data_IF_569129006740
#
_entry.id   IF_569129006740
#
_cell.length_a   1.000
_cell.length_b   1.000
_cell.length_c   1.000
_cell.angle_alpha   90.00
_cell.angle_beta   90.00
_cell.angle_gamma   90.00
#
_symmetry.space_group_name_H-M   'P 1'
#
loop_
_entity.id
_entity.type
_entity.pdbx_description
1 polymer ?
#
# COMPACT_ATOMS: atom_id res chain seq x y z
N UNK A 1 -10.77 -25.09 44.02
CA UNK A 1 -9.83 -25.58 44.29
C UNK A 1 -8.67 -25.11 43.82
N UNK A 2 -7.47 -24.04 43.76
CA UNK A 2 -6.93 -24.04 44.80
C UNK A 2 -6.63 -22.57 44.53
N UNK A 3 -6.70 -21.26 45.74
CA UNK A 3 -5.59 -20.33 46.33
C UNK A 3 -4.46 -20.77 47.13
N UNK A 4 -4.02 -19.92 46.64
CA UNK A 4 -2.51 -19.52 47.06
C UNK A 4 -2.45 -18.01 47.50
N UNK A 5 -2.35 -17.69 48.63
CA UNK A 5 -1.83 -16.62 49.63
C UNK A 5 -0.22 -16.87 49.61
N UNK A 6 0.26 -15.90 50.01
CA UNK A 6 1.52 -15.12 51.22
C UNK A 6 1.62 -13.90 51.21
N UNK A 7 2.01 -13.39 52.63
CA UNK A 7 2.04 -12.34 53.00
C UNK A 7 3.63 -12.33 53.61
N UNK A 8 4.27 -10.84 53.18
CA UNK A 8 5.84 -10.83 53.83
C UNK A 8 5.50 -8.73 54.21
N UNK A 9 6.32 -9.03 55.18
CA UNK A 9 6.45 -8.06 56.34
C UNK A 9 7.11 -7.21 55.68
N UNK A 10 7.18 -6.02 56.68
CA UNK A 10 8.34 -4.92 56.91
C UNK A 10 8.79 -3.65 56.40
N UNK A 11 8.72 -2.46 56.78
CA UNK A 11 9.64 -2.10 57.45
C UNK A 11 9.56 -0.25 57.83
N UNK A 12 9.02 -0.06 59.53
CA UNK A 12 8.97 0.84 59.94
C UNK A 12 10.62 1.98 59.81
N UNK A 13 10.49 3.20 59.63
CA UNK A 13 11.40 4.48 59.62
C UNK A 13 11.02 5.62 60.48
N UNK A 14 11.69 5.99 61.82
CA UNK A 14 11.69 7.29 62.04
C UNK A 14 12.26 7.95 61.23
N UNK A 15 11.33 9.08 61.60
CA UNK A 15 12.07 10.49 61.50
C UNK A 15 11.39 11.49 62.13
N UNK A 16 12.14 12.32 62.92
CA UNK A 16 12.30 13.12 64.07
C UNK A 16 12.11 14.69 63.86
N UNK A 17 11.13 15.54 64.13
CA UNK A 17 11.71 16.52 65.10
C UNK A 17 10.95 17.85 64.65
N UNK A 18 10.81 18.74 65.97
CA UNK A 18 10.10 19.81 65.85
C UNK A 18 10.47 21.49 65.82
N UNK A 19 9.46 21.77 66.32
CA UNK A 19 9.49 23.47 66.35
C UNK A 19 9.01 24.43 64.87
N UNK A 20 8.18 25.62 64.92
CA UNK A 20 7.66 26.60 65.58
C UNK A 20 7.18 27.52 65.80
N UNK A 21 6.34 28.19 66.21
CA UNK A 21 4.92 29.14 66.69
C UNK A 21 4.73 30.41 65.17
N UNK A 22 3.82 30.72 65.45
CA UNK A 22 3.33 31.95 64.70
C UNK A 22 2.63 33.31 65.48
N UNK A 23 3.19 34.04 64.91
CA UNK A 23 3.29 35.48 65.44
C UNK A 23 2.25 36.63 64.77
N UNK A 24 1.50 37.12 65.06
CA UNK A 24 0.49 37.11 64.51
C UNK A 24 -0.53 38.60 65.45
N UNK A 25 -1.26 39.58 65.78
CA UNK A 25 -1.12 41.16 65.99
C UNK A 25 -2.07 41.17 67.07
N UNK A 26 -1.83 42.25 68.19
CA UNK A 26 -3.24 42.20 69.28
C UNK A 26 -3.42 43.42 69.22
N UNK A 27 -5.05 43.91 69.26
CA UNK A 27 -5.90 44.67 69.74
C UNK A 27 -7.20 44.16 70.24
N UNK A 28 -7.30 44.42 71.46
CA UNK A 28 -7.83 45.45 72.80
C UNK A 28 -9.19 45.85 71.88
N UNK A 29 -9.81 46.29 72.66
CA UNK A 29 -10.17 45.84 74.19
C UNK A 29 -12.07 46.23 74.35
N UNK A 30 -12.63 45.99 75.06
CA UNK A 30 -13.70 46.09 76.47
C UNK A 30 -14.50 45.31 76.74
N UNK A 31 -14.77 45.26 77.73
CA UNK A 31 -15.80 44.28 78.73
C UNK A 31 -17.31 45.10 78.98
N UNK A 32 -17.87 44.40 79.59
CA UNK A 32 -17.98 44.09 81.12
C UNK A 32 -18.92 42.75 81.73
N UNK A 33 -17.98 41.84 82.50
CA UNK A 33 -18.58 40.63 83.44
C UNK A 33 -19.62 41.12 84.16
N UNK A 34 -19.48 40.21 85.47
CA UNK A 34 -20.14 38.74 85.46
C UNK A 34 -21.54 39.00 86.62
N UNK A 35 -22.22 37.75 87.02
CA UNK A 35 -21.32 36.85 87.86
C UNK A 35 -21.72 35.33 87.49
N UNK A 36 -20.90 34.33 87.71
CA UNK A 36 -20.52 32.74 88.01
C UNK A 36 -22.04 31.58 88.20
N UNK A 37 -22.15 30.72 87.98
CA UNK A 37 -21.34 29.31 88.94
C UNK A 37 -21.58 28.30 87.42
N UNK A 38 -20.48 27.29 88.24
CA UNK A 38 -20.38 25.95 87.89
C UNK A 38 -20.30 24.92 86.09
N UNK A 39 -18.64 24.92 85.89
CA UNK A 39 -18.77 23.17 86.69
C UNK A 39 -19.61 22.56 85.88
N UNK A 40 -18.96 21.48 85.23
CA UNK A 40 -19.29 20.07 84.98
C UNK A 40 -18.53 19.95 83.45
N UNK A 41 -17.60 19.56 82.49
CA UNK A 41 -17.61 18.00 82.48
C UNK A 41 -18.47 17.91 80.82
N UNK A 42 -17.53 16.77 80.13
CA UNK A 42 -17.91 16.35 78.91
C UNK A 42 -17.84 16.84 77.80
N UNK A 43 -17.16 17.07 77.02
CA UNK A 43 -16.83 16.45 75.54
C UNK A 43 -15.68 15.17 75.28
N UNK A 44 -16.27 14.12 75.59
CA UNK A 44 -16.29 12.92 75.24
C UNK A 44 -16.50 12.48 73.72
N UNK A 45 -15.39 11.53 73.37
CA UNK A 45 -15.36 11.39 71.66
C UNK A 45 -16.71 10.69 71.77
N UNK A 46 -16.90 11.14 70.46
CA UNK A 46 -18.33 10.15 70.44
C UNK A 46 -18.61 9.03 69.52
N UNK A 47 -17.38 8.40 69.71
CA UNK A 47 -17.15 6.76 69.52
C UNK A 47 -15.93 6.45 69.99
N UNK A 48 -15.77 5.08 70.01
CA UNK A 48 -14.78 4.65 70.43
C UNK A 48 -14.45 2.56 70.07
N UNK A 49 -13.40 2.40 70.74
CA UNK A 49 -13.34 0.69 70.42
C UNK A 49 -14.89 0.48 71.94
N UNK A 50 -15.24 0.93 72.51
CA UNK A 50 -15.96 0.59 73.58
C UNK A 50 -17.44 1.50 73.35
N UNK A 51 -17.20 2.19 72.67
CA UNK A 51 -18.80 3.14 71.91
C UNK A 51 -18.93 3.21 70.80
N UNK A 52 -19.63 2.30 69.88
CA UNK A 52 -19.42 2.17 68.67
C UNK A 52 -20.65 3.75 68.08
N UNK A 53 -20.64 4.31 66.74
CA UNK A 53 -21.54 4.87 66.01
C UNK A 53 -22.96 4.30 66.13
N UNK A 54 -23.57 5.16 65.79
CA UNK A 54 -24.86 5.08 65.23
C UNK A 54 -25.15 4.22 63.60
N UNK A 55 -25.89 3.14 63.32
CA UNK A 55 -25.93 2.61 62.59
C UNK A 55 -25.95 3.05 61.25
N UNK A 56 -24.39 3.34 60.24
CA UNK A 56 -24.52 3.47 59.24
C UNK A 56 -23.40 4.65 59.09
N UNK A 57 -22.84 5.17 60.53
CA UNK A 57 -20.93 5.68 60.86
C UNK A 57 -20.21 4.95 60.81
N UNK A 58 -18.72 4.99 60.82
CA UNK A 58 -17.47 4.70 60.95
C UNK A 58 -16.81 5.52 61.86
N UNK A 59 -16.38 5.01 63.09
CA UNK A 59 -15.30 5.88 63.81
C UNK A 59 -13.92 6.18 63.32
N UNK A 60 -13.77 7.55 62.63
CA UNK A 60 -12.57 8.01 62.55
C UNK A 60 -12.23 9.04 63.33
N UNK A 61 -11.28 8.91 63.54
CA UNK A 61 -10.56 10.16 64.65
C UNK A 61 -11.47 10.43 65.57
N UNK A 62 -11.78 9.35 66.65
CA UNK A 62 -12.95 10.08 67.64
C UNK A 62 -14.19 10.59 67.36
N UNK A 63 -14.84 10.52 66.21
CA UNK A 63 -15.57 11.25 65.46
C UNK A 63 -16.43 9.90 64.50
N UNK A 64 -17.94 10.15 64.53
CA UNK A 64 -18.49 9.24 63.77
C UNK A 64 -18.85 9.72 62.41
N UNK A 65 -18.27 10.01 61.89
CA UNK A 65 -18.18 9.92 60.11
C UNK A 65 -19.02 8.96 59.41
N UNK A 66 -20.20 9.79 58.98
CA UNK A 66 -20.79 8.62 57.19
C UNK A 66 -19.45 8.23 56.74
N UNK A 67 -18.98 6.89 56.26
CA UNK A 67 -18.31 7.02 55.59
C UNK A 67 -18.61 7.83 54.40
N UNK A 68 -17.36 8.10 53.61
CA UNK A 68 -17.75 8.60 52.14
C UNK A 68 -18.29 7.64 51.35
N UNK A 69 -19.90 7.95 50.69
CA UNK A 69 -20.03 7.09 49.59
C UNK A 69 -18.96 6.54 48.94
N UNK A 70 -19.20 5.05 48.38
CA UNK A 70 -17.91 4.59 47.79
C UNK A 70 -17.92 5.56 46.79
N UNK A 71 -17.12 5.72 45.98
CA UNK A 71 -16.57 6.14 44.74
C UNK A 71 -16.99 5.73 43.45
N UNK A 72 -18.46 5.96 43.22
CA UNK A 72 -19.12 5.91 42.42
C UNK A 72 -19.40 6.75 41.10
N UNK A 73 -18.76 6.29 40.17
CA UNK A 73 -19.11 6.71 38.62
C UNK A 73 -20.23 6.69 38.37
N UNK A 74 -21.10 7.67 38.12
CA UNK A 74 -22.48 7.92 37.71
C UNK A 74 -23.56 8.94 39.01
N UNK A 75 -22.63 9.29 39.92
CA UNK A 75 -23.68 10.31 41.05
C UNK A 75 -23.57 11.56 40.62
N UNK A 76 -23.03 12.25 40.08
CA UNK A 76 -22.72 13.57 39.61
C UNK A 76 -22.24 14.50 40.06
N UNK A 77 -20.90 13.64 40.81
CA UNK A 77 -19.79 14.44 41.61
C UNK A 77 -18.41 13.96 40.96
N UNK A 78 -17.38 14.83 40.61
CA UNK A 78 -16.40 14.32 40.56
C UNK A 78 -15.53 14.62 41.54
N UNK A 79 -15.58 13.06 42.14
CA UNK A 79 -14.56 13.02 43.36
C UNK A 79 -13.35 12.83 43.12
N UNK A 80 -12.56 13.98 43.46
CA UNK A 80 -10.98 14.45 42.94
C UNK A 80 -10.17 13.37 43.71
N UNK A 81 -10.22 12.03 44.08
CA UNK A 81 -9.26 11.11 45.28
C UNK A 81 -8.69 10.36 43.76
N UNK A 82 -8.85 10.52 42.63
CA UNK A 82 -8.10 9.74 41.67
C UNK A 82 -8.78 8.45 40.82
N UNK A 83 -9.69 8.22 40.85
CA UNK A 83 -10.35 7.26 39.95
C UNK A 83 -10.97 7.66 39.14
N UNK A 84 -12.05 8.86 39.39
CA UNK A 84 -12.95 9.44 38.23
C UNK A 84 -11.76 11.08 38.11
N UNK A 85 -12.18 10.71 36.45
CA UNK A 85 -11.23 12.28 35.64
C UNK A 85 -12.85 13.23 35.19
N UNK A 86 -14.25 12.53 35.34
CA UNK A 86 -15.24 13.18 35.26
C UNK A 86 -16.52 12.31 36.13
N UNK A 87 -17.81 13.02 36.03
CA UNK A 87 -18.99 12.07 36.23
C UNK A 87 -20.55 13.16 35.49
N UNK A 88 -20.85 12.38 34.75
CA UNK A 88 -21.96 12.60 34.07
C UNK A 88 -23.32 13.06 35.35
N UNK A 89 -23.33 12.16 36.12
CA UNK A 89 -24.32 11.54 36.76
C UNK A 89 -25.19 10.41 36.25
N UNK A 90 -24.12 9.52 35.67
CA UNK A 90 -24.97 8.55 35.49
C UNK A 90 -23.48 7.07 34.57
N UNK A 91 -23.60 6.03 34.54
CA UNK A 91 -23.08 5.22 33.86
C UNK A 91 -23.07 4.74 32.20
N UNK A 92 -24.18 5.26 31.71
CA UNK A 92 -24.24 5.25 30.33
C UNK A 92 -23.29 5.68 29.76
N UNK A 93 -22.44 4.75 28.80
CA UNK A 93 -20.93 5.11 27.78
C UNK A 93 -21.73 6.29 27.36
N UNK A 94 -21.19 7.45 27.03
CA UNK A 94 -21.64 8.34 25.94
C UNK A 94 -22.89 10.07 26.40
N UNK A 95 -23.10 10.07 27.90
CA UNK A 95 -23.45 11.18 28.12
C UNK A 95 -22.71 12.57 29.37
N UNK A 96 -20.98 12.33 28.91
CA UNK A 96 -20.23 13.27 29.45
C UNK A 96 -19.12 12.49 30.26
N UNK A 97 -19.22 10.99 30.05
CA UNK A 97 -18.16 10.44 31.26
C UNK A 97 -18.68 8.76 30.41
N UNK A 98 -17.32 7.91 30.36
CA UNK A 98 -17.58 6.59 29.84
C UNK A 98 -17.88 5.74 31.65
N UNK A 99 -18.52 4.73 31.32
CA UNK A 99 -19.05 3.93 32.29
C UNK A 99 -17.56 3.64 33.41
N UNK A 100 -16.41 3.69 33.28
CA UNK A 100 -15.28 4.07 34.09
C UNK A 100 -14.70 5.60 34.62
N UNK A 101 -16.05 6.37 34.12
CA UNK A 101 -15.47 8.00 34.45
C UNK A 101 -14.17 8.49 34.03
N UNK A 102 -13.89 8.13 33.36
CA UNK A 102 -13.11 8.52 32.16
C UNK A 102 -13.16 9.66 31.31
N UNK A 103 -13.07 10.85 30.69
CA UNK A 103 -13.29 11.60 30.18
C UNK A 103 -13.41 11.08 29.10
N UNK A 104 -14.22 11.00 27.87
CA UNK A 104 -14.46 10.90 26.09
C UNK A 104 -13.30 11.11 25.59
N UNK A 105 -12.18 11.32 25.55
CA UNK A 105 -11.04 12.27 24.93
C UNK A 105 -10.63 11.69 23.06
N UNK A 106 -11.24 12.25 22.73
CA UNK A 106 -10.88 12.23 21.12
C UNK A 106 -8.76 12.03 20.82
N UNK A 107 -8.81 10.66 20.28
CA UNK A 107 -7.41 10.79 19.82
C UNK A 107 -6.43 9.48 20.52
N UNK A 108 -7.58 8.86 21.76
CA UNK A 108 -7.01 8.30 22.74
C UNK A 108 -6.91 6.68 21.86
N UNK A 109 -7.31 5.95 21.13
CA UNK A 109 -7.44 4.64 20.25
C UNK A 109 -8.51 4.28 21.11
N UNK A 110 -9.59 5.32 21.41
CA UNK A 110 -10.74 4.33 21.89
C UNK A 110 -11.87 4.91 21.43
N UNK A 111 -12.89 4.04 20.75
CA UNK A 111 -14.43 4.68 19.99
C UNK A 111 -15.46 4.67 21.35
N UNK A 112 -16.04 6.15 21.68
CA UNK A 112 -16.85 6.40 22.60
C UNK A 112 -17.96 6.64 22.08
N UNK A 113 -18.76 5.61 21.57
CA UNK A 113 -19.64 5.52 20.16
C UNK A 113 -21.07 6.23 21.22
N UNK A 114 -20.95 7.00 22.39
CA UNK A 114 -21.93 7.45 22.59
C UNK A 114 -22.42 9.29 22.87
N UNK A 115 -20.95 10.12 23.07
CA UNK A 115 -21.13 11.15 22.76
C UNK A 115 -20.43 11.82 21.21
N UNK A 116 -20.83 10.71 20.64
CA UNK A 116 -21.07 11.41 18.68
C UNK A 116 -19.60 11.63 18.28
N UNK A 117 -18.49 10.93 19.32
CA UNK A 117 -17.42 10.41 18.63
C UNK A 117 -17.85 9.20 17.36
N UNK A 118 -17.46 9.75 15.98
CA UNK A 118 -17.71 8.79 15.29
C UNK A 118 -16.75 7.67 14.60
N UNK A 119 -15.40 8.66 14.97
CA UNK A 119 -13.99 7.47 14.98
C UNK A 119 -13.32 8.06 16.27
N UNK A 120 -12.51 6.90 16.38
CA UNK A 120 -11.05 7.54 17.05
C UNK A 120 -9.58 6.86 16.41
N UNK A 121 -9.15 7.79 15.25
CA UNK A 121 -7.96 6.91 15.29
C UNK A 121 -6.29 6.55 16.42
N UNK A 122 -6.44 7.23 17.71
CA UNK A 122 -5.60 7.18 18.52
C UNK A 122 -4.59 8.86 18.26
N UNK A 123 -5.30 9.77 17.62
CA UNK A 123 -4.68 11.18 17.40
C UNK A 123 -5.55 12.47 17.49
N UNK A 124 -4.88 13.19 17.07
CA UNK A 124 -5.94 14.79 16.68
C UNK A 124 -5.98 15.37 15.54
N UNK A 125 -4.78 15.01 14.80
CA UNK A 125 -4.61 15.27 13.68
C UNK A 125 -6.11 15.60 11.93
N UNK A 126 -6.31 16.50 11.04
CA UNK A 126 -7.04 16.28 10.72
C UNK A 126 -5.97 15.58 9.18
N UNK A 127 -7.17 14.83 8.56
CA UNK A 127 -6.42 14.51 6.83
C UNK A 127 -6.11 12.95 7.19
N UNK A 128 -6.31 12.14 8.27
CA UNK A 128 -6.36 10.89 8.57
C UNK A 128 -7.61 9.92 8.74
N UNK A 129 -8.53 10.49 8.04
CA UNK A 129 -10.25 10.28 8.10
C UNK A 129 -10.76 10.01 9.21
N UNK A 130 -10.06 10.61 10.70
CA UNK A 130 -10.85 11.20 12.27
C UNK A 130 -10.68 12.33 12.27
N UNK A 131 -11.24 13.45 12.59
CA UNK A 131 -10.86 14.76 12.28
C UNK A 131 -10.43 15.05 13.85
N UNK A 132 -9.84 16.33 14.07
CA UNK A 132 -9.60 16.71 15.98
C UNK A 132 -10.73 16.66 16.29
N UNK A 133 -11.78 16.19 15.82
CA UNK A 133 -13.11 16.46 16.94
C UNK A 133 -13.95 14.74 16.53
N UNK A 134 -13.42 14.25 16.25
CA UNK A 134 -13.74 12.85 16.18
C UNK A 134 -15.01 12.50 15.21
N UNK A 135 -15.28 13.36 14.21
CA UNK A 135 -15.87 13.17 13.04
C UNK A 135 -15.17 12.90 11.98
N UNK A 136 -16.15 11.82 11.30
CA UNK A 136 -15.29 11.14 10.09
C UNK A 136 -15.23 12.25 9.24
N UNK A 137 -13.85 12.41 8.71
CA UNK A 137 -13.87 13.16 7.58
C UNK A 137 -14.87 13.28 6.32
N UNK A 138 -14.93 13.86 5.52
CA UNK A 138 -15.59 13.77 4.52
C UNK A 138 -15.53 12.75 3.11
N UNK A 139 -16.75 11.88 2.49
CA UNK A 139 -15.92 10.69 1.61
C UNK A 139 -15.10 11.53 0.32
N UNK A 140 -13.75 11.34 0.27
CA UNK A 140 -13.65 11.89 -0.96
C UNK A 140 -12.24 13.06 -0.07
N UNK A 141 -11.87 13.10 0.94
CA UNK A 141 -10.65 14.08 1.71
C UNK A 141 -9.55 13.26 1.27
N UNK A 142 -8.85 14.25 1.35
CA UNK A 142 -7.50 13.60 0.78
C UNK A 142 -7.19 13.30 2.15
N UNK A 143 -6.09 11.48 2.51
CA UNK A 143 -5.81 11.10 3.42
C UNK A 143 -4.20 10.56 2.87
N UNK A 144 -3.85 10.17 3.93
CA UNK A 144 -2.90 8.95 3.86
C UNK A 144 -1.97 8.12 4.84
N UNK A 145 -2.33 6.57 4.16
CA UNK A 145 -2.70 5.66 5.16
C UNK A 145 -0.91 5.10 4.95
N UNK A 146 -0.12 5.74 4.88
CA UNK A 146 1.73 5.71 4.93
C UNK A 146 2.16 4.63 4.25
N UNK A 147 1.20 4.74 3.14
CA UNK A 147 1.37 3.67 2.19
C UNK A 147 2.41 4.18 0.80
N UNK A 148 2.63 3.87 -0.39
CA UNK A 148 3.56 4.48 -1.57
C UNK A 148 2.45 5.33 -2.06
N UNK A 149 1.23 5.14 -2.10
CA UNK A 149 0.01 5.91 -3.26
C UNK A 149 -0.42 7.11 -2.07
N UNK A 150 0.19 7.84 -1.28
CA UNK A 150 -0.62 8.59 -0.61
C UNK A 150 -1.50 9.90 -1.43
N UNK A 151 -0.96 9.97 -3.01
CA UNK A 151 -1.87 11.06 -3.44
C UNK A 151 -3.26 11.34 -3.77
N UNK A 152 -3.68 9.51 -3.71
CA UNK A 152 -4.77 9.04 -4.44
C UNK A 152 -5.64 8.53 -3.13
N UNK A 153 -5.24 8.83 -2.11
CA UNK A 153 -5.61 7.82 -0.84
C UNK A 153 -7.02 8.85 -0.64
N UNK A 154 -7.96 8.24 -0.47
CA UNK A 154 -9.06 9.22 0.16
C UNK A 154 -10.29 8.40 1.35
N UNK A 155 -10.72 9.38 1.98
CA UNK A 155 -11.63 8.72 3.45
C UNK A 155 -12.71 8.41 2.64
N UNK A 156 -13.32 6.95 3.36
CA UNK A 156 -14.75 6.59 2.38
C UNK A 156 -15.48 7.28 2.96
N UNK A 157 -15.40 7.80 4.21
CA UNK A 157 -16.48 8.55 4.87
C UNK A 157 -17.34 7.63 6.30
N UNK A 158 -16.37 6.66 6.76
CA UNK A 158 -16.68 5.48 7.31
C UNK A 158 -15.10 5.54 7.80
N UNK A 159 -14.26 6.58 8.18
CA UNK A 159 -13.14 6.13 8.87
C UNK A 159 -11.42 5.59 8.54
N UNK A 160 -12.18 5.07 7.59
CA UNK A 160 -10.99 3.97 6.69
C UNK A 160 -10.41 4.98 5.47
N UNK A 161 -9.16 5.22 5.36
CA UNK A 161 -8.71 5.97 4.12
C UNK A 161 -8.40 4.78 3.41
N UNK A 162 -8.92 4.86 2.40
CA UNK A 162 -8.61 3.45 1.72
C UNK A 162 -7.99 3.81 0.04
N UNK A 163 -7.52 3.54 -0.40
CA UNK A 163 -6.46 3.39 -1.57
C UNK A 163 -7.58 3.50 -2.46
N UNK A 164 -7.65 4.75 -3.46
CA UNK A 164 -7.81 5.20 -4.28
C UNK A 164 -7.34 4.94 -5.45
N UNK A 165 -6.75 3.26 -5.53
CA UNK A 165 -5.99 2.53 -6.70
C UNK A 165 -5.87 3.49 -8.00
N UNK A 166 -4.66 3.56 -8.21
CA UNK A 166 -4.86 3.77 -10.07
C UNK A 166 -5.27 4.19 -10.61
N UNK A 167 -6.01 5.08 -11.11
CA UNK A 167 -7.18 4.88 -11.99
C UNK A 167 -6.98 4.96 -13.66
N UNK A 168 -6.51 4.52 -14.17
CA UNK A 168 -6.00 4.59 -15.52
C UNK A 168 -6.79 5.18 -16.25
N UNK A 169 -6.73 6.34 -17.39
CA UNK A 169 -7.32 7.10 -18.01
C UNK A 169 -8.53 7.73 -18.13
N UNK A 170 -7.62 8.50 -16.45
CA UNK A 170 -8.14 9.35 -15.74
C UNK A 170 -8.68 11.01 -15.73
N UNK A 171 -7.24 10.88 -16.52
CA UNK A 171 -6.58 12.47 -16.56
C UNK A 171 -5.53 12.83 -15.98
N UNK A 172 -4.84 12.16 -14.71
CA UNK A 172 -4.35 12.34 -13.97
C UNK A 172 -3.11 11.15 -13.93
N UNK A 173 -1.58 11.69 -13.74
CA UNK A 173 -0.49 10.38 -13.69
C UNK A 173 -0.58 10.34 -12.08
N UNK A 174 -0.46 9.20 -11.69
CA UNK A 174 -0.56 8.95 -10.51
C UNK A 174 0.59 7.74 -10.03
N UNK A 175 2.02 8.06 -10.45
CA UNK A 175 3.42 7.82 -10.68
C UNK A 175 3.84 6.64 -9.15
N UNK A 176 3.63 7.49 -8.20
CA UNK A 176 3.50 6.65 -6.68
C UNK A 176 2.56 5.33 -6.68
N UNK A 177 1.49 5.34 -7.75
CA UNK A 177 1.12 3.82 -7.71
C UNK A 177 1.28 2.61 -8.99
N UNK A 178 2.21 3.27 -9.69
CA UNK A 178 2.80 2.26 -11.01
C UNK A 178 2.82 2.81 -12.34
N UNK A 179 1.59 3.72 -12.00
CA UNK A 179 1.06 4.44 -13.67
C UNK A 179 2.15 5.06 -14.22
N UNK A 180 2.52 4.71 -15.29
CA UNK A 180 3.66 5.14 -16.07
C UNK A 180 3.31 6.18 -16.64
N UNK A 181 2.02 6.22 -17.32
CA UNK A 181 1.41 7.95 -18.37
C UNK A 181 0.04 7.51 -18.44
N UNK A 182 -0.99 8.50 -18.69
CA UNK A 182 -2.23 8.82 -18.54
C UNK A 182 -2.80 9.48 -19.71
N UNK A 183 -3.34 9.28 -20.48
CA UNK A 183 -4.05 10.01 -21.73
C UNK A 183 -5.81 10.11 -21.98
N UNK A 184 -6.23 10.34 -20.36
CA UNK A 184 -7.17 10.34 -20.67
C UNK A 184 -7.99 9.30 -21.20
N UNK A 185 -7.51 7.98 -21.55
CA UNK A 185 -8.91 6.90 -21.76
C UNK A 185 -7.95 5.45 -21.54
N UNK A 186 -8.67 5.02 -21.83
CA UNK A 186 -7.64 3.17 -21.85
C UNK A 186 -7.90 3.07 -23.28
N UNK A 187 -7.47 3.31 -24.14
CA UNK A 187 -7.44 2.65 -25.63
C UNK A 187 -5.89 2.28 -25.80
N UNK A 188 -6.19 1.39 -26.65
CA UNK A 188 -4.13 0.80 -26.64
C UNK A 188 -4.04 1.97 -27.75
N UNK A 189 -2.56 1.91 -28.15
CA UNK A 189 -2.14 2.88 -29.35
C UNK A 189 -2.54 3.93 -29.29
N UNK A 190 -2.91 5.30 -28.31
CA UNK A 190 -3.24 6.64 -28.40
C UNK A 190 -1.91 7.11 -27.73
N UNK A 191 -1.27 6.40 -27.04
CA UNK A 191 0.21 7.52 -26.04
C UNK A 191 0.20 6.47 -24.67
N UNK A 192 -0.52 5.94 -24.08
CA UNK A 192 -1.02 5.41 -22.75
C UNK A 192 -2.02 3.86 -23.06
N UNK A 193 -1.14 2.62 -22.78
CA UNK A 193 -1.96 1.78 -22.69
C UNK A 193 -2.89 1.43 -21.80
N UNK A 194 -3.95 0.54 -21.42
CA UNK A 194 -5.56 -0.32 -21.20
C UNK A 194 -5.01 -0.11 -19.85
N UNK A 195 -3.91 -0.37 -19.38
CA UNK A 195 -2.89 -0.87 -18.02
C UNK A 195 -1.59 0.53 -17.36
N UNK A 196 -1.89 1.49 -18.48
CA UNK A 196 -0.99 2.69 -18.12
C UNK A 196 0.14 2.66 -17.84
N UNK A 197 0.48 1.96 -18.80
CA UNK A 197 2.06 1.40 -19.19
C UNK A 197 2.24 2.25 -20.44
N UNK A 198 4.02 2.54 -20.60
CA UNK A 198 4.21 3.44 -21.70
C UNK A 198 4.09 2.23 -23.04
N UNK A 199 3.31 3.04 -24.15
CA UNK A 199 3.12 2.31 -25.14
C UNK A 199 4.66 2.31 -26.07
N UNK A 200 5.76 1.15 -26.03
CA UNK A 200 7.04 1.22 -26.41
C UNK A 200 7.60 -0.10 -26.85
N UNK A 201 8.45 0.66 -28.06
CA UNK A 201 8.85 -0.82 -28.71
C UNK A 201 9.49 -1.58 -27.70
N UNK A 202 9.56 -2.54 -27.54
CA UNK A 202 10.46 -3.80 -26.83
C UNK A 202 9.54 -4.30 -25.23
N UNK A 203 8.53 -3.69 -25.47
CA UNK A 203 7.80 -4.04 -24.05
C UNK A 203 6.87 -5.52 -23.71
N UNK A 204 7.10 -6.02 -25.03
CA UNK A 204 6.50 -7.43 -25.42
C UNK A 204 4.66 -7.44 -26.03
N UNK A 205 5.04 -6.17 -26.48
CA UNK A 205 3.48 -5.70 -26.72
C UNK A 205 3.23 -4.83 -28.23
N UNK A 206 2.38 -5.47 -29.37
CA UNK A 206 2.00 -4.43 -30.26
C UNK A 206 0.97 -3.53 -29.47
N UNK A 207 1.80 -2.07 -29.33
CA UNK A 207 0.26 -1.03 -29.40
C UNK A 207 0.92 0.48 -29.27
N UNK A 208 1.58 0.94 -30.12
CA UNK A 208 2.25 2.27 -30.39
C UNK A 208 1.45 2.50 -31.20
N UNK A 209 0.16 2.69 -31.97
CA UNK A 209 -0.74 3.65 -32.52
C UNK A 209 -0.51 3.12 -33.82
N UNK A 210 -0.30 1.77 -34.34
CA UNK A 210 0.19 1.57 -36.04
C UNK A 210 1.95 2.05 -36.12
N UNK A 211 2.42 2.66 -35.59
CA UNK A 211 3.86 3.03 -35.71
C UNK A 211 4.73 1.68 -35.63
N UNK A 212 4.08 0.72 -34.62
CA UNK A 212 4.91 0.05 -34.15
C UNK A 212 3.98 -1.29 -34.86
N UNK A 213 4.76 -2.23 -35.46
CA UNK A 213 4.52 -3.56 -36.51
C UNK A 213 4.87 -4.30 -35.83
N UNK A 214 5.86 -4.81 -35.23
CA UNK A 214 6.25 -5.75 -34.44
C UNK A 214 6.60 -5.22 -32.69
N UNK A 215 6.80 -6.50 -31.91
CA UNK A 215 7.37 -6.46 -30.99
C UNK A 215 8.10 -7.84 -30.34
N UNK A 216 9.52 -8.07 -30.14
CA UNK A 216 10.15 -9.36 -29.52
C UNK A 216 10.20 -8.94 -28.22
N UNK A 217 9.64 -8.39 -27.43
CA UNK A 217 10.26 -7.93 -26.59
C UNK A 217 11.66 -7.43 -25.91
N UNK A 218 11.98 -7.04 -26.58
CA UNK A 218 13.08 -5.74 -26.50
C UNK A 218 13.90 -4.83 -27.71
N UNK A 219 14.66 -4.17 -27.93
CA UNK A 219 14.72 -2.96 -28.85
C UNK A 219 16.51 -3.28 -30.06
N UNK A 220 17.06 -4.93 -29.80
CA UNK A 220 18.00 -5.09 -30.20
C UNK A 220 17.84 -5.34 -31.77
N UNK A 221 18.44 -4.44 -32.73
CA UNK A 221 17.96 -4.68 -33.66
C UNK A 221 18.45 -6.64 -34.41
N UNK A 222 18.22 -6.99 -35.50
CA UNK A 222 18.67 -8.21 -35.91
C UNK A 222 18.14 -9.90 -35.00
N UNK A 223 16.97 -9.68 -34.12
CA UNK A 223 16.17 -10.79 -33.39
C UNK A 223 14.69 -10.99 -33.70
N UNK A 224 14.12 -10.29 -34.34
CA UNK A 224 12.89 -10.21 -34.74
C UNK A 224 11.93 -9.01 -35.06
N UNK A 225 12.27 -7.74 -34.86
CA UNK A 225 11.57 -6.32 -34.74
C UNK A 225 13.18 -5.63 -34.77
N UNK A 226 13.12 -4.60 -35.42
CA UNK A 226 13.98 -3.84 -35.34
C UNK A 226 13.98 -2.78 -34.09
N UNK A 227 15.18 -1.75 -33.72
CA UNK A 227 14.99 -0.94 -32.75
C UNK A 227 13.94 0.58 -32.99
N UNK A 228 12.86 0.56 -33.90
CA UNK A 228 11.88 1.16 -33.99
C UNK A 228 10.32 -0.01 -34.48
N UNK A 229 10.81 -0.92 -33.86
CA UNK A 229 9.80 -1.68 -34.18
C UNK A 229 9.07 -2.06 -35.58
N UNK A 230 9.96 -1.62 -36.48
CA UNK A 230 9.74 -2.32 -37.63
C UNK A 230 9.80 -3.67 -37.74
N UNK A 231 9.08 -4.58 -38.81
CA UNK A 231 9.26 -5.77 -39.52
C UNK A 231 10.30 -5.61 -39.61
N UNK A 232 11.45 -6.62 -39.93
CA UNK A 232 12.51 -7.23 -40.54
C UNK A 232 12.05 -8.39 -41.54
N UNK A 233 12.04 -7.31 -42.68
CA UNK A 233 11.59 -7.76 -43.49
C UNK A 233 12.22 -8.70 -44.54
N UNK A 234 12.65 -9.99 -45.45
CA UNK A 234 13.35 -10.45 -47.07
C UNK A 234 12.79 -9.20 -47.66
N UNK A 235 13.72 -8.74 -48.36
CA UNK A 235 13.27 -7.60 -50.13
C UNK A 235 12.98 -6.45 -49.56
N UNK A 236 13.52 -5.93 -48.44
CA UNK A 236 13.21 -4.02 -48.91
C UNK A 236 14.65 -3.58 -48.79
N UNK A 237 15.79 -4.39 -48.95
CA UNK A 237 17.13 -3.69 -49.38
C UNK A 237 18.06 -4.02 -48.34
N UNK A 238 17.62 -4.20 -46.57
CA UNK A 238 18.44 -4.59 -46.16
C UNK A 238 18.58 -5.83 -45.18
N UNK A 239 20.03 -6.69 -45.09
CA UNK A 239 20.23 -7.75 -44.56
C UNK A 239 19.77 -7.49 -42.94
N UNK A 240 19.29 -8.07 -42.20
CA UNK A 240 18.60 -7.91 -41.22
C UNK A 240 18.50 -9.35 -40.46
N UNK A 241 17.36 -9.33 -39.38
CA UNK A 241 17.32 -10.56 -38.65
C UNK A 241 18.15 -11.73 -37.95
N UNK A 242 19.47 -11.03 -37.66
CA UNK A 242 20.47 -12.10 -37.14
C UNK A 242 20.63 -13.08 -37.87
N UNK A 243 21.66 -12.50 -38.95
CA UNK A 243 22.03 -13.82 -39.84
C UNK A 243 20.67 -15.04 -40.81
N UNK A 244 19.68 -14.67 -40.44
CA UNK A 244 18.68 -15.85 -40.78
C UNK A 244 18.21 -15.57 -42.15
N UNK A 245 18.78 -14.07 -42.60
CA UNK A 245 18.54 -13.60 -43.90
C UNK A 245 20.16 -13.09 -44.17
N UNK A 246 20.75 -13.59 -45.20
CA UNK A 246 21.94 -13.67 -45.82
C UNK A 246 22.37 -13.17 -47.07
N UNK A 247 21.28 -12.45 -47.29
CA UNK A 247 21.34 -11.22 -48.44
C UNK A 247 19.91 -10.74 -48.78
N UNK A 248 19.80 -9.48 -48.82
CA UNK A 248 18.58 -8.70 -49.59
C UNK A 248 18.92 -8.05 -50.52
N UNK A 249 17.96 -8.09 -51.78
CA UNK A 249 18.45 -7.13 -53.13
C UNK A 249 17.42 -5.91 -53.47
N UNK A 250 16.26 -6.47 -52.43
CA UNK A 250 15.43 -5.09 -52.32
C UNK A 250 14.25 -5.85 -52.81
N UNK A 251 13.74 -6.99 -53.04
CA UNK A 251 12.60 -7.47 -53.68
C UNK A 251 12.57 -8.77 -53.17
N UNK A 252 11.38 -9.87 -53.47
CA UNK A 252 11.37 -11.10 -53.47
C UNK A 252 11.04 -12.21 -54.26
N UNK A 253 11.55 -11.70 -55.45
CA UNK A 253 11.39 -12.39 -56.40
C UNK A 253 13.36 -13.34 -56.50
N UNK A 254 12.93 -14.04 -57.24
CA UNK A 254 14.34 -15.25 -57.61
C UNK A 254 15.63 -15.25 -58.27
N UNK A 255 16.38 -15.44 -58.56
CA UNK A 255 17.13 -14.92 -60.01
C UNK A 255 17.93 -13.83 -59.91
N UNK A 256 17.79 -12.83 -59.07
CA UNK A 256 17.98 -11.20 -59.46
C UNK A 256 19.57 -10.80 -58.57
N UNK A 257 20.11 -11.64 -57.45
CA UNK A 257 20.49 -11.39 -56.49
C UNK A 257 20.44 -12.16 -54.82
N UNK A 258 19.48 -12.35 -54.85
CA UNK A 258 18.86 -12.93 -53.47
C UNK A 258 17.69 -14.10 -53.83
N UNK A 259 17.20 -14.56 -52.90
CA UNK A 259 16.17 -15.71 -53.12
C UNK A 259 15.34 -15.47 -52.58
N UNK A 260 13.70 -15.51 -52.89
CA UNK A 260 12.80 -14.99 -52.05
C UNK A 260 12.54 -15.22 -50.94
N UNK A 261 13.44 -16.46 -50.16
CA UNK A 261 13.23 -16.42 -48.46
C UNK A 261 14.53 -16.10 -48.05
N UNK A 262 15.54 -15.14 -48.36
CA UNK A 262 16.43 -14.33 -48.56
C UNK A 262 18.02 -15.19 -47.98
N UNK A 263 17.83 -16.22 -48.35
CA UNK A 263 19.13 -17.14 -48.93
C UNK A 263 19.66 -17.15 -49.80
N UNK A 264 21.25 -17.13 -49.72
CA UNK A 264 21.92 -16.89 -50.90
C UNK A 264 21.64 -17.79 -51.88
N UNK A 265 22.12 -17.51 -53.52
CA UNK A 265 21.76 -18.25 -54.44
C UNK A 265 22.42 -19.37 -54.20
N UNK A 266 21.96 -20.74 -54.96
CA UNK A 266 22.62 -22.35 -54.45
C UNK A 266 22.47 -22.98 -55.86
N UNK A 267 23.80 -23.18 -56.77
CA UNK A 267 23.53 -23.90 -57.90
C UNK A 267 23.13 -25.30 -57.42
N UNK A 268 21.97 -25.38 -58.34
CA UNK A 268 21.13 -26.98 -58.49
C UNK A 268 20.16 -26.72 -57.79
N UNK A 269 19.68 -25.87 -57.65
CA UNK A 269 18.12 -25.88 -56.81
C UNK A 269 17.32 -25.42 -57.52
N UNK A 270 17.09 -25.21 -58.93
CA UNK A 270 16.21 -24.87 -59.69
C UNK A 270 16.13 -23.32 -60.48
N UNK A 271 16.06 -22.67 -59.88
CA UNK A 271 16.56 -21.51 -59.97
C UNK A 271 17.57 -21.04 -60.72
N UNK A 272 17.57 -20.10 -61.59
CA UNK A 272 18.71 -19.76 -62.25
C UNK A 272 19.09 -18.13 -62.47
N UNK A 273 20.35 -18.47 -60.84
CA UNK A 273 20.78 -16.95 -60.28
C UNK A 273 21.45 -16.20 -61.33
N UNK A 274 21.79 -15.08 -60.88
CA UNK A 274 22.97 -14.19 -61.49
C UNK A 274 24.63 -14.73 -61.17
N UNK A 275 24.90 -14.72 -62.06
CA UNK A 275 26.62 -15.08 -62.52
C UNK A 275 26.86 -17.12 -62.64
N UNK A 276 24.88 -17.34 -62.56
CA UNK A 276 24.91 -19.10 -62.86
C UNK A 276 24.83 -18.96 -65.03
N UNK A 277 25.86 -19.86 -65.29
CA UNK A 277 25.28 -20.11 -66.39
C UNK A 277 24.07 -21.37 -67.20
N UNK A 278 23.78 -22.03 -66.19
CA UNK A 278 22.90 -23.00 -65.68
C UNK A 278 22.50 -23.66 -64.41
N UNK A 279 21.31 -23.98 -64.73
CA UNK A 279 21.06 -24.64 -63.51
C UNK A 279 19.83 -26.08 -63.65
N UNK A 280 20.20 -27.36 -64.02
CA UNK A 280 19.61 -28.47 -63.70
C UNK A 280 18.80 -28.92 -62.54
N UNK A 281 18.61 -27.88 -61.33
CA UNK A 281 17.62 -28.77 -60.18
C UNK A 281 18.77 -29.90 -59.15
N UNK A 282 19.51 -29.83 -59.77
CA UNK A 282 20.72 -30.61 -58.84
C UNK A 282 22.20 -30.66 -58.93
N UNK A 283 23.36 -31.01 -58.18
CA UNK A 283 24.67 -31.01 -58.17
C UNK A 283 25.27 -31.92 -58.81
N UNK A 284 24.60 -32.96 -59.38
CA UNK A 284 25.29 -34.19 -60.39
C UNK A 284 25.90 -33.65 -61.35
N UNK A 285 26.57 -34.81 -61.86
CA UNK A 285 27.43 -34.51 -63.14
C UNK A 285 27.15 -35.49 -64.19
N UNK A 286 27.18 -34.77 -65.54
CA UNK A 286 26.62 -35.58 -66.77
C UNK A 286 25.31 -35.39 -66.86
N UNK A 287 24.52 -34.41 -66.16
CA UNK A 287 23.04 -34.28 -66.80
C UNK A 287 22.77 -32.58 -67.30
N UNK A 288 23.48 -31.77 -67.37
CA UNK A 288 22.92 -30.58 -67.89
C UNK A 288 24.30 -29.75 -67.76
N UNK A 289 24.20 -29.14 -66.33
CA UNK A 289 24.67 -28.28 -65.24
C UNK A 289 25.80 -28.68 -64.39
N UNK A 290 27.04 -28.45 -64.02
CA UNK A 290 27.69 -28.89 -63.25
C UNK A 290 27.61 -28.42 -61.57
N UNK A 291 27.85 -28.57 -60.47
CA UNK A 291 27.95 -27.95 -59.24
C UNK A 291 28.66 -27.18 -59.04
N UNK A 292 29.21 -26.40 -60.11
CA UNK A 292 29.99 -24.97 -60.47
C UNK A 292 29.02 -24.23 -61.16
N UNK A 293 27.83 -24.50 -61.47
CA UNK A 293 26.92 -23.82 -62.57
C UNK A 293 27.26 -23.13 -63.64
N UNK A 294 28.30 -24.29 -64.37
CA UNK A 294 28.96 -23.99 -65.58
C UNK A 294 28.07 -25.22 -66.23
N UNK A 295 27.23 -24.86 -67.43
CA UNK A 295 27.15 -25.79 -68.30
C UNK A 295 28.16 -27.12 -68.49
N UNK A 296 27.40 -28.56 -68.50
CA UNK A 296 28.51 -29.29 -68.73
C UNK A 296 28.26 -29.73 -70.25
N UNK A 297 29.55 -30.10 -70.74
CA UNK A 297 29.33 -30.43 -72.86
C UNK A 297 28.41 -31.56 -72.13
N UNK A 298 26.86 -31.66 -72.10
CA UNK A 298 26.36 -32.71 -72.97
C UNK A 298 26.87 -33.77 -73.59
N UNK A 299 27.59 -34.65 -73.29
CA UNK A 299 27.53 -36.27 -74.58
C UNK A 299 28.82 -35.44 -75.18
N UNK A 300 30.52 -35.96 -75.08
CA UNK A 300 31.11 -37.06 -75.79
C UNK A 300 30.48 -38.41 -75.90
N UNK A 301 30.55 -38.25 -77.35
CA UNK A 301 29.67 -39.58 -78.28
C UNK A 301 30.22 -40.91 -77.62
N UNK A 302 30.71 -41.18 -76.81
CA UNK A 302 31.36 -42.36 -76.05
C UNK A 302 30.25 -42.70 -74.87
N UNK A 303 29.30 -42.32 -74.41
CA UNK A 303 27.73 -42.84 -73.54
C UNK A 303 26.86 -42.82 -74.06
N UNK A 304 26.43 -43.99 -74.71
CA UNK A 304 25.50 -44.41 -75.70
C UNK A 304 24.81 -45.27 -74.34
N UNK A 305 24.02 -44.82 -73.51
CA UNK A 305 23.03 -45.80 -72.80
C UNK A 305 21.78 -46.43 -73.73
N UNK A 306 22.24 -47.49 -74.56
CA UNK A 306 21.37 -48.43 -74.82
C UNK A 306 20.00 -48.38 -74.46
N UNK A 307 19.14 -47.45 -74.14
CA UNK A 307 17.33 -47.49 -73.93
C UNK A 307 16.87 -48.63 -75.21
N UNK A 308 16.96 -50.18 -74.67
CA UNK A 308 16.11 -50.63 -75.73
C UNK A 308 14.48 -50.64 -75.79
N UNK A 309 14.00 -50.35 -76.56
CA UNK A 309 13.21 -50.32 -76.33
C UNK A 309 11.96 -51.33 -76.67
N UNK A 310 10.67 -51.31 -76.39
CA UNK A 310 9.84 -52.72 -76.62
C UNK A 310 9.58 -53.51 -77.94
N UNK A 311 9.78 -54.27 -78.04
CA UNK A 311 9.53 -54.73 -79.59
C UNK A 311 8.08 -55.02 -79.65
N UNK A 312 7.50 -54.94 -80.52
CA UNK A 312 6.46 -55.67 -81.29
C UNK A 312 7.01 -57.06 -81.77
#
# INVERSE_FOLDING_TARGET
MNRFSIFIFGLLALFQLTCGVPEEVVVGSQDPSPPAAASEDTSLPECSESIPCPAGETCTEGACVVAAPPEVCGDGVVNNGGVEQCDDGNTADGDGCDSACQNEICGDGVLNNGEAEQCDDGNTADGDCCDSTCQFEANGSACDDDNACTAVDQCDGAGLCTNGGSTCGNGSLEADCGEQCDDNNTINGDGCGDTCQNEVCGDGSVNNNGTEQCDDGNTTDDDGCDSACQNEICGDGVVNNGGVEQCDDGNNDSGDGCQADCLLPACGDGVLDDGESCDDGNTDSGDGCSAACVPECLGDPTRVTYAGGPGT
#
